data_IF_028023759293
#
_entry.id   IF_028023759293
#
_cell.length_a   1.000
_cell.length_b   1.000
_cell.length_c   1.000
_cell.angle_alpha   90.00
_cell.angle_beta   90.00
_cell.angle_gamma   90.00
#
_symmetry.space_group_name_H-M   'P 1'
#
loop_
_entity.id
_entity.type
_entity.pdbx_description
1 polymer ?
#
# COMPACT_ATOMS: atom_id res chain seq x y z
N UNK A 1 18.63 7.00 -7.16
CA UNK A 1 17.21 7.62 -7.77
C UNK A 1 15.94 6.78 -7.18
N UNK A 2 16.16 5.55 -6.87
CA UNK A 2 14.74 4.65 -6.03
C UNK A 2 14.80 5.01 -4.77
N UNK A 3 15.73 4.93 -3.81
CA UNK A 3 15.75 5.57 -2.39
C UNK A 3 15.30 7.02 -2.59
N UNK A 4 15.61 8.00 -3.48
CA UNK A 4 14.82 9.34 -3.16
C UNK A 4 13.67 9.10 -3.85
N UNK A 5 13.29 8.47 -4.43
CA UNK A 5 11.62 8.55 -4.54
C UNK A 5 11.26 7.84 -3.73
N UNK A 6 11.50 6.91 -3.10
CA UNK A 6 11.30 6.33 -1.66
C UNK A 6 11.04 7.12 0.09
N UNK A 7 11.64 8.48 0.21
CA UNK A 7 12.06 9.30 0.40
C UNK A 7 10.81 9.93 0.42
N UNK A 8 10.54 10.79 -1.07
CA UNK A 8 10.02 11.75 -1.63
C UNK A 8 8.35 11.06 -1.39
N UNK A 9 8.15 9.90 -1.15
CA UNK A 9 6.51 9.33 -1.22
C UNK A 9 6.50 9.23 0.41
N UNK A 10 7.51 9.12 1.09
CA UNK A 10 7.38 8.64 2.59
C UNK A 10 7.20 9.55 3.37
N UNK A 11 7.71 11.06 3.21
CA UNK A 11 7.90 12.10 3.46
C UNK A 11 6.08 12.43 3.97
N UNK A 12 5.68 12.39 5.26
CA UNK A 12 4.50 13.14 5.26
C UNK A 12 4.02 14.28 5.24
N UNK A 13 5.92 15.38 5.39
CA UNK A 13 5.21 16.75 5.05
C UNK A 13 5.24 17.43 3.46
N UNK A 14 5.52 16.31 2.15
CA UNK A 14 5.62 16.62 0.90
C UNK A 14 3.80 16.61 0.61
N UNK A 15 3.78 18.01 -0.12
CA UNK A 15 2.40 17.92 -0.56
C UNK A 15 2.05 16.87 -1.79
N UNK A 16 1.09 16.18 -1.29
CA UNK A 16 0.20 15.22 -1.98
C UNK A 16 0.09 15.16 -3.76
N UNK A 17 0.40 16.37 -4.30
CA UNK A 17 0.97 16.25 -5.98
C UNK A 17 2.46 16.14 -5.87
N UNK A 18 3.50 15.90 -5.22
CA UNK A 18 5.14 15.49 -5.01
C UNK A 18 4.85 13.83 -4.92
N UNK A 19 4.27 13.66 -3.91
CA UNK A 19 4.00 12.17 -3.52
C UNK A 19 3.36 12.10 -4.30
N UNK A 20 2.23 12.13 -5.19
CA UNK A 20 1.27 10.98 -6.01
C UNK A 20 2.59 11.07 -7.55
N UNK A 21 3.24 12.26 -7.69
CA UNK A 21 4.14 12.18 -8.99
C UNK A 21 5.41 11.55 -8.49
N UNK A 22 5.71 10.86 -7.63
CA UNK A 22 6.95 10.26 -6.99
C UNK A 22 6.32 8.59 -7.68
N UNK A 23 5.05 8.86 -6.90
CA UNK A 23 4.52 7.21 -7.32
C UNK A 23 4.09 7.13 -8.95
N UNK A 24 4.23 7.81 -9.37
CA UNK A 24 4.05 7.81 -11.16
C UNK A 24 5.18 7.29 -11.74
N UNK A 25 6.21 8.11 -10.69
CA UNK A 25 7.29 7.78 -11.27
C UNK A 25 7.73 6.43 -11.06
N UNK A 26 7.48 5.84 -9.98
CA UNK A 26 7.92 4.74 -9.23
C UNK A 26 6.69 3.46 -10.18
N UNK A 27 5.80 3.55 -10.72
CA UNK A 27 5.28 3.41 -12.27
C UNK A 27 5.83 2.60 -13.32
N UNK A 28 6.39 3.95 -13.82
CA UNK A 28 7.27 3.87 -15.34
C UNK A 28 8.36 2.94 -14.79
N UNK A 29 9.04 3.21 -13.51
CA UNK A 29 10.46 2.29 -13.18
C UNK A 29 10.11 0.81 -13.34
N UNK A 30 8.93 0.88 -12.66
CA UNK A 30 8.05 -1.42 -12.69
C UNK A 30 7.65 -1.08 -14.19
N UNK A 31 7.46 -0.64 -15.25
CA UNK A 31 7.23 -1.10 -16.47
C UNK A 31 8.35 -1.51 -16.99
N UNK A 32 9.43 -0.56 -17.18
CA UNK A 32 10.33 -0.91 -17.69
C UNK A 32 10.80 -1.59 -17.11
N UNK A 33 11.39 -2.33 -15.83
CA UNK A 33 12.11 -3.44 -15.14
C UNK A 33 11.13 -4.60 -14.63
N UNK A 34 10.24 -4.74 -14.92
CA UNK A 34 9.26 -5.66 -14.40
C UNK A 34 8.94 -5.34 -12.91
N UNK A 35 7.46 -5.28 -12.84
CA UNK A 35 6.81 -5.08 -11.80
C UNK A 35 7.72 -6.08 -10.11
N UNK A 36 7.90 -7.51 -10.70
CA UNK A 36 8.19 -8.89 -9.66
C UNK A 36 9.79 -8.41 -9.23
N UNK A 37 10.40 -7.68 -10.04
CA UNK A 37 11.72 -7.51 -9.80
C UNK A 37 11.60 -6.32 -8.82
N UNK A 38 11.33 -5.11 -9.55
CA UNK A 38 11.24 -4.26 -8.38
C UNK A 38 10.39 -4.03 -7.37
N UNK A 39 9.28 -4.87 -7.43
CA UNK A 39 8.81 -4.84 -5.95
C UNK A 39 9.90 -5.48 -5.01
N UNK A 40 10.80 -6.17 -4.79
CA UNK A 40 11.54 -6.77 -3.94
C UNK A 40 12.89 -5.90 -3.43
N UNK A 41 12.78 -4.76 -4.14
CA UNK A 41 12.98 -3.28 -3.53
C UNK A 41 12.27 -2.53 -2.40
N UNK A 42 10.67 -2.33 -2.89
CA UNK A 42 10.23 -1.87 -1.74
C UNK A 42 10.78 -2.06 -0.05
N UNK A 43 10.95 -1.13 0.37
CA UNK A 43 11.11 -1.43 2.26
C UNK A 43 9.90 -2.85 2.45
N UNK A 44 9.70 -3.61 3.28
CA UNK A 44 9.13 -4.66 3.24
C UNK A 44 9.56 -5.18 4.82
N UNK A 45 9.47 -4.28 5.99
CA UNK A 45 9.89 -4.58 7.29
C UNK A 45 8.71 -4.33 7.97
N UNK A 46 8.01 -5.25 9.20
CA UNK A 46 6.96 -5.10 9.74
C UNK A 46 6.62 -3.36 10.45
N UNK A 47 7.83 -2.94 9.96
CA UNK A 47 7.72 -1.11 10.53
C UNK A 47 6.99 -0.52 9.43
N UNK A 48 6.66 -1.14 7.96
CA UNK A 48 6.26 -0.17 7.10
C UNK A 48 5.03 -0.46 6.56
N UNK A 49 4.27 -1.30 7.38
CA UNK A 49 2.88 -2.06 7.42
C UNK A 49 1.89 -1.09 7.29
N UNK A 50 2.31 -0.21 8.41
CA UNK A 50 0.96 0.88 9.45
C UNK A 50 1.45 2.22 8.15
N UNK A 51 1.99 2.56 8.06
CA UNK A 51 3.13 3.94 7.24
C UNK A 51 2.27 3.74 5.81
N UNK A 52 1.93 2.08 5.31
CA UNK A 52 1.75 2.29 4.10
C UNK A 52 0.16 2.07 4.01
N UNK A 53 -0.75 1.56 5.50
CA UNK A 53 -1.95 1.47 5.64
C UNK A 53 -2.43 2.96 5.54
N UNK A 54 -1.16 3.92 6.35
CA UNK A 54 -1.96 5.39 6.19
C UNK A 54 -1.70 6.36 5.12
N UNK A 55 -1.13 5.48 4.19
CA UNK A 55 -0.90 6.08 2.80
C UNK A 55 -1.81 6.02 2.13
N UNK A 56 -2.87 4.55 2.18
CA UNK A 56 -4.00 4.48 1.84
C UNK A 56 -5.39 5.14 2.34
N UNK A 57 -5.10 4.83 3.42
CA UNK A 57 -6.64 5.84 3.90
C UNK A 57 -6.45 7.26 3.38
N UNK A 58 -5.81 7.99 2.69
CA UNK A 58 -5.81 9.23 2.49
C UNK A 58 -6.23 8.95 0.92
N UNK A 59 -6.34 7.98 0.27
CA UNK A 59 -6.52 8.01 -1.25
C UNK A 59 -7.57 7.62 -1.28
N UNK A 60 -8.61 7.77 -2.86
CA UNK A 60 -9.98 7.67 -2.82
C UNK A 60 -10.08 6.56 -4.31
N UNK A 61 -10.53 5.65 -3.90
CA UNK A 61 -10.93 4.84 -4.86
C UNK A 61 -11.48 5.36 -6.11
N UNK A 62 -12.38 6.11 -6.63
CA UNK A 62 -12.77 6.63 -7.29
C UNK A 62 -12.49 7.44 -8.34
N UNK A 63 -11.01 8.38 -8.06
CA UNK A 63 -10.51 8.90 -8.31
C UNK A 63 -9.57 8.51 -9.49
N UNK A 64 -9.69 9.20 -10.84
CA UNK A 64 -9.40 8.16 -12.25
C UNK A 64 -8.04 8.86 -11.90
N UNK A 65 -7.33 10.04 -11.73
CA UNK A 65 -6.25 10.36 -11.76
C UNK A 65 -4.80 10.29 -10.80
N UNK A 66 -5.38 9.42 -9.67
CA UNK A 66 -3.99 9.17 -9.16
C UNK A 66 -3.97 7.39 -8.88
N UNK A 67 -4.43 6.83 -9.78
CA UNK A 67 -4.43 5.89 -10.31
C UNK A 67 -3.11 4.93 -10.16
N UNK A 68 -2.09 5.17 -10.39
CA UNK A 68 -0.70 5.07 -10.35
C UNK A 68 -0.11 5.26 -9.07
N UNK A 69 -0.90 5.50 -7.80
CA UNK A 69 -0.67 6.02 -6.32
C UNK A 69 -1.09 4.43 -6.33
N UNK A 70 -2.55 4.42 -6.10
CA UNK A 70 -3.13 3.13 -5.45
C UNK A 70 -2.36 1.83 -6.16
N UNK A 71 -2.53 1.81 -7.18
CA UNK A 71 -1.35 0.92 -7.88
C UNK A 71 0.19 0.31 -7.28
N UNK A 72 0.62 1.36 -7.29
CA UNK A 72 2.08 1.46 -6.35
C UNK A 72 1.50 1.09 -4.91
N UNK A 73 0.81 1.42 -4.35
CA UNK A 73 0.74 1.21 -3.00
C UNK A 73 0.46 -0.26 -2.57
N UNK A 74 -0.83 -0.97 -3.39
CA UNK A 74 -1.14 -2.25 -3.83
C UNK A 74 -0.35 -3.31 -3.77
N UNK A 75 0.76 -3.20 -4.59
CA UNK A 75 1.88 -3.58 -5.03
C UNK A 75 2.51 -3.89 -3.61
N UNK A 76 2.85 -2.89 -3.29
CA UNK A 76 4.12 -2.48 -1.89
C UNK A 76 3.01 -3.17 -0.35
N UNK A 77 2.50 -3.11 -0.28
CA UNK A 77 1.56 -3.76 0.42
C UNK A 77 1.69 -5.00 0.34
N UNK A 78 1.15 -5.89 -0.70
CA UNK A 78 1.05 -7.27 -1.25
C UNK A 78 2.92 -8.07 -1.07
N UNK A 79 3.81 -7.10 -1.46
CA UNK A 79 5.52 -7.56 -0.42
C UNK A 79 5.48 -7.60 0.75
N UNK A 80 4.81 -6.36 1.59
CA UNK A 80 4.78 -6.26 2.80
C UNK A 80 4.14 -7.66 3.50
N UNK A 81 2.82 -8.06 2.82
CA UNK A 81 2.32 -9.03 3.53
C UNK A 81 3.19 -10.68 2.78
N UNK A 82 4.04 -10.49 2.25
CA UNK A 82 4.73 -12.09 2.03
C UNK A 82 6.27 -12.08 3.07
N UNK A 83 6.29 -11.27 4.28
CA UNK A 83 7.11 -11.37 5.16
C UNK A 83 6.46 -11.97 6.09
N UNK A 84 7.81 -13.18 6.67
CA UNK A 84 6.91 -14.30 7.30
C UNK A 84 6.86 -13.69 9.17
N UNK A 85 6.14 -12.65 9.40
CA UNK A 85 5.65 -12.21 10.45
C UNK A 85 4.05 -12.04 10.58
N UNK A 86 3.44 -12.17 12.36
CA UNK A 86 2.05 -12.30 12.55
C UNK A 86 1.52 -10.86 12.75
N UNK A 87 0.82 -10.63 11.96
CA UNK A 87 -0.29 -9.66 11.62
C UNK A 87 -0.67 -9.40 13.30
N UNK A 88 -1.23 -10.32 14.12
CA UNK A 88 -1.93 -10.34 15.55
C UNK A 88 -0.98 -9.48 16.16
N UNK A 89 0.34 -9.61 16.55
CA UNK A 89 1.72 -8.91 17.20
C UNK A 89 1.09 -7.09 16.67
N UNK A 90 0.79 -6.68 16.10
CA UNK A 90 0.72 -5.69 15.46
C UNK A 90 -0.80 -4.99 15.92
N UNK A 91 -1.33 -5.67 16.18
CA UNK A 91 -2.93 -5.62 16.75
C UNK A 91 -3.02 -5.13 18.09
N UNK A 92 -1.11 -5.15 19.08
CA UNK A 92 -1.46 -4.89 19.99
C UNK A 92 -2.96 -4.69 21.24
N UNK A 93 -3.02 -5.70 21.67
CA UNK A 93 -4.07 -5.71 22.67
C UNK A 93 -5.50 -4.72 22.23
N UNK A 94 -5.93 -5.29 21.36
CA UNK A 94 -7.51 -4.82 20.46
C UNK A 94 -8.28 -4.78 22.50
N UNK A 95 -8.15 -5.54 23.63
CA UNK A 95 -9.06 -4.71 24.65
C UNK A 95 -8.65 -3.13 25.15
N UNK A 96 -8.95 -2.46 24.25
CA UNK A 96 -9.11 -1.25 24.99
C UNK A 96 -10.40 -0.47 24.38
N UNK A 97 -11.45 -0.65 25.32
CA UNK A 97 -12.49 0.24 25.51
C UNK A 97 -14.59 -1.02 25.18
N UNK A 98 -15.05 -0.85 26.02
CA UNK A 98 -16.33 -1.67 26.00
C UNK A 98 -17.18 -0.60 24.49
N UNK A 99 -17.18 -0.74 23.14
CA UNK A 99 -18.22 -0.01 22.26
C UNK A 99 -17.06 0.39 21.20
N UNK A 100 -15.85 -0.28 20.99
CA UNK A 100 -15.10 0.06 19.57
C UNK A 100 -14.25 -1.18 19.54
N UNK A 101 -14.81 -1.47 18.35
CA UNK A 101 -14.24 -2.82 17.71
C UNK A 101 -13.23 -2.06 17.06
N UNK A 102 -12.16 -2.01 17.25
CA UNK A 102 -11.02 -1.58 16.35
C UNK A 102 -10.73 -2.98 15.61
N UNK A 103 -11.03 -2.54 13.77
CA UNK A 103 -10.66 -3.87 12.95
C UNK A 103 -9.16 -3.99 13.05
N UNK A 104 -9.31 -5.34 12.86
CA UNK A 104 -7.36 -5.94 13.01
C UNK A 104 -6.82 -5.34 11.13
N UNK A 105 -5.49 -4.96 11.28
CA UNK A 105 -4.81 -5.02 10.85
C UNK A 105 -5.26 -5.86 9.31
N UNK A 106 -5.23 -7.12 9.63
CA UNK A 106 -5.78 -8.10 8.58
C UNK A 106 -7.12 -8.00 7.82
N UNK A 107 -7.74 -7.50 8.57
CA UNK A 107 -9.18 -7.09 8.25
C UNK A 107 -9.17 -5.71 7.28
N UNK A 108 -8.38 -4.42 7.96
CA UNK A 108 -7.85 -3.25 7.05
C UNK A 108 -7.51 -4.38 5.27
N UNK A 109 -6.78 -4.66 5.93
CA UNK A 109 -5.70 -5.34 4.64
C UNK A 109 -6.62 -5.64 3.23
N UNK A 110 -7.56 -6.42 4.08
CA UNK A 110 -8.83 -7.69 3.18
C UNK A 110 -9.68 -6.61 2.81
N UNK A 111 -10.04 -5.73 3.75
CA UNK A 111 -11.15 -4.56 3.19
C UNK A 111 -10.42 -3.54 1.48
N UNK A 112 -9.31 -3.08 1.96
CA UNK A 112 -8.63 -2.43 0.68
C UNK A 112 -8.43 -3.78 -0.46
N UNK A 113 -7.71 -4.42 -0.14
CA UNK A 113 -8.19 -5.55 -1.93
C UNK A 113 -9.47 -5.62 -1.92
N UNK A 114 -10.64 -5.97 -1.22
CA UNK A 114 -12.01 -6.31 -1.86
C UNK A 114 -12.77 -4.67 -2.46
N UNK A 115 -12.16 -3.87 -1.80
CA UNK A 115 -12.90 -1.92 -2.61
C UNK A 115 -11.55 -1.76 -3.66
N UNK A 116 -10.59 -2.87 -3.76
CA UNK A 116 -10.11 -2.34 -5.20
C UNK A 116 -10.05 -3.13 -6.25
N UNK A 117 -10.41 -4.74 -5.76
CA UNK A 117 -10.53 -5.79 -6.87
C UNK A 117 -12.22 -5.19 -8.07
N UNK A 118 -13.18 -3.88 -7.26
CA UNK A 118 -13.87 -3.79 -8.17
C UNK A 118 -13.98 -2.22 -8.87
N UNK A 119 -12.72 -2.12 -8.55
CA UNK A 119 -12.30 -0.57 -9.38
C UNK A 119 -12.38 -0.83 -11.10
N UNK A 120 -12.53 -0.44 -12.11
CA UNK A 120 -12.35 -0.23 -13.53
C UNK A 120 -10.66 -0.11 -13.81
N UNK A 121 -10.02 0.41 -12.93
CA UNK A 121 -8.09 0.27 -13.25
C UNK A 121 -7.50 -0.46 -13.66
N UNK A 122 -6.26 -0.30 -13.52
CA UNK A 122 -5.27 -0.72 -13.07
C UNK A 122 -4.56 -1.54 -11.80
N UNK A 123 -5.46 -0.13 -10.65
CA UNK A 123 -5.23 -0.86 -9.69
C UNK A 123 -5.81 -2.46 -9.31
N UNK A 124 -7.00 -3.03 -9.82
CA UNK A 124 -7.73 -4.05 -9.91
C UNK A 124 -6.70 -5.36 -10.06
N UNK A 125 -5.46 -5.33 -10.93
CA UNK A 125 -4.32 -6.10 -11.27
C UNK A 125 -4.06 -5.96 -9.97
N UNK A 126 -3.33 -4.84 -9.47
CA UNK A 126 -2.72 -5.18 -8.08
C UNK A 126 -3.42 -5.85 -7.01
N UNK A 127 -4.60 -5.42 -6.73
CA UNK A 127 -5.17 -6.08 -5.84
C UNK A 127 -5.84 -7.56 -5.77
N UNK A 128 -5.57 -8.13 -6.76
CA UNK A 128 -5.55 -9.26 -7.01
C UNK A 128 -4.26 -10.27 -6.97
N UNK A 129 -2.95 -9.37 -6.76
CA UNK A 129 -2.05 -9.66 -6.60
C UNK A 129 -2.12 -9.70 -5.31
N UNK A 130 -2.23 -8.60 -4.10
CA UNK A 130 -2.32 -8.66 -3.11
C UNK A 130 -3.34 -9.77 -1.86
N UNK A 131 -4.34 -10.26 -2.98
CA UNK A 131 -5.41 -11.35 -2.35
C UNK A 131 -4.24 -12.70 -2.79
N UNK A 132 -3.73 -12.70 -3.67
CA UNK A 132 -3.12 -14.42 -3.96
C UNK A 132 -1.48 -14.17 -3.03
N UNK A 133 -0.99 -13.15 -2.07
CA UNK A 133 -0.01 -13.34 -1.74
C UNK A 133 -0.34 -13.77 -0.44
#
# INVERSE_FOLDING_TARGET
MMNLLLDIVQDKTSPATLIHLGFKFLYIITKVRGYKIFLRLFPHEVADVEPVLDMFADQNPKDHETWETRYMLLLWLSVTCLIPFDFSRLDGNLLTQPGQTRMSIMDRILQIAESYLLVSDKARDAAAVLVST
#
